data_IF_081563290044
#
_entry.id   IF_081563290044
#
_cell.length_a   1.000
_cell.length_b   1.000
_cell.length_c   1.000
_cell.angle_alpha   90.00
_cell.angle_beta   90.00
_cell.angle_gamma   90.00
#
_symmetry.space_group_name_H-M   'P 1'
#
loop_
_entity.id
_entity.type
_entity.pdbx_description
1 polymer ?
#
# COMPACT_ATOMS: atom_id res chain seq x y z
N UNK A 1 -0.13 -7.06 14.49
CA UNK A 1 -1.42 -7.81 13.84
C UNK A 1 -1.74 -9.15 14.43
N UNK A 2 -3.38 -9.55 14.61
CA UNK A 2 -3.53 -10.47 15.54
C UNK A 2 -2.87 -12.01 15.46
N UNK A 3 -2.83 -12.25 14.14
CA UNK A 3 -2.28 -13.55 13.86
C UNK A 3 -0.84 -13.55 14.18
N UNK A 4 -0.23 -14.42 14.72
CA UNK A 4 1.59 -15.06 14.75
C UNK A 4 2.09 -15.52 13.47
N UNK A 5 1.29 -16.10 12.59
CA UNK A 5 1.44 -16.46 10.86
C UNK A 5 0.87 -15.91 10.04
N UNK A 6 1.36 -15.82 8.98
CA UNK A 6 0.48 -15.31 7.37
C UNK A 6 0.92 -16.33 7.12
N UNK A 7 -0.04 -16.44 5.61
CA UNK A 7 0.05 -17.80 4.34
C UNK A 7 0.78 -16.36 3.52
N UNK A 8 1.64 -17.14 2.46
CA UNK A 8 2.48 -16.55 1.37
C UNK A 8 2.34 -17.83 -0.22
N UNK A 9 1.79 -17.22 -0.98
CA UNK A 9 1.86 -17.77 -2.40
C UNK A 9 3.38 -18.39 -2.81
N UNK A 10 3.60 -19.30 -3.21
CA UNK A 10 5.02 -19.33 -3.94
C UNK A 10 5.17 -18.69 -4.58
N UNK A 11 4.98 -17.81 -5.28
CA UNK A 11 5.62 -17.05 -6.71
C UNK A 11 6.20 -15.52 -5.87
N UNK A 12 5.46 -15.72 -4.20
CA UNK A 12 6.25 -14.20 -3.62
C UNK A 12 7.91 -15.20 -2.94
N UNK A 13 7.98 -16.44 -2.94
CA UNK A 13 9.00 -17.02 -1.99
C UNK A 13 10.26 -16.51 -1.97
N UNK A 14 10.49 -16.42 -3.14
CA UNK A 14 12.18 -15.73 -3.76
C UNK A 14 12.05 -13.66 -2.69
N UNK A 15 11.03 -13.09 -2.83
CA UNK A 15 11.53 -11.98 -2.04
C UNK A 15 11.67 -11.92 -0.47
N UNK A 16 11.07 -13.57 -0.05
CA UNK A 16 11.33 -13.61 1.68
C UNK A 16 12.81 -14.66 1.70
N UNK A 17 13.33 -15.69 0.66
CA UNK A 17 14.72 -16.17 0.59
C UNK A 17 15.44 -14.51 0.80
N UNK A 18 15.40 -13.73 -0.27
CA UNK A 18 16.65 -12.87 -0.75
C UNK A 18 16.59 -11.66 0.72
N UNK A 19 15.85 -11.63 1.53
CA UNK A 19 15.88 -11.09 2.86
C UNK A 19 15.84 -12.27 3.63
N UNK A 20 15.92 -13.40 3.59
CA UNK A 20 16.43 -14.19 5.24
C UNK A 20 15.05 -14.68 5.42
N UNK A 21 13.78 -14.26 5.29
CA UNK A 21 12.36 -14.59 6.23
C UNK A 21 12.51 -16.33 6.22
N UNK A 22 12.13 -16.76 7.51
CA UNK A 22 11.74 -18.69 7.51
C UNK A 22 10.44 -18.61 7.08
N UNK A 23 10.29 -19.53 6.22
CA UNK A 23 9.06 -19.89 5.49
C UNK A 23 8.69 -21.52 5.60
N UNK A 24 8.31 -22.17 6.08
CA UNK A 24 7.78 -23.67 5.79
C UNK A 24 6.75 -23.76 4.95
N UNK A 25 7.06 -24.60 3.78
CA UNK A 25 5.97 -24.93 3.01
C UNK A 25 4.84 -25.83 3.71
N UNK A 26 3.67 -25.72 3.40
CA UNK A 26 2.59 -25.91 3.85
C UNK A 26 1.51 -26.40 2.78
N UNK A 27 0.46 -26.65 2.56
CA UNK A 27 -0.51 -27.02 1.86
C UNK A 27 -0.10 -26.66 0.21
N UNK A 28 -0.83 -27.36 -0.92
CA UNK A 28 -0.31 -27.00 -2.43
C UNK A 28 0.61 -26.16 -2.69
N UNK A 29 1.84 -26.06 -1.68
CA UNK A 29 2.70 -25.48 -2.45
C UNK A 29 2.79 -23.85 -1.56
N UNK A 30 1.90 -23.64 -0.67
CA UNK A 30 1.71 -22.29 0.29
C UNK A 30 2.84 -22.44 0.99
N UNK A 31 3.39 -21.34 1.62
CA UNK A 31 4.17 -21.19 2.57
C UNK A 31 3.82 -20.49 3.70
N UNK A 32 4.33 -20.48 4.79
CA UNK A 32 3.84 -20.13 6.37
C UNK A 32 4.98 -19.54 6.71
N UNK A 33 4.69 -18.15 7.12
CA UNK A 33 6.02 -17.15 7.98
C UNK A 33 5.38 -17.19 9.24
N UNK A 34 6.51 -16.84 10.14
CA UNK A 34 6.22 -16.00 11.23
C UNK A 34 5.50 -14.24 10.62
N UNK A 35 4.87 -13.50 11.66
CA UNK A 35 4.32 -12.49 11.09
C UNK A 35 5.46 -11.26 11.56
N UNK A 36 5.27 -11.63 12.91
CA UNK A 36 6.81 -10.78 13.60
C UNK A 36 8.32 -10.79 12.53
N UNK A 37 8.47 -12.08 12.33
CA UNK A 37 9.89 -12.16 11.66
C UNK A 37 9.62 -11.91 10.61
N UNK A 38 8.74 -11.82 9.76
CA UNK A 38 8.58 -10.94 8.04
C UNK A 38 8.84 -9.44 8.57
N UNK A 39 7.85 -8.88 9.08
CA UNK A 39 7.60 -7.71 9.13
C UNK A 39 9.01 -6.66 9.69
N UNK A 40 9.45 -7.30 10.74
CA UNK A 40 11.01 -7.03 11.68
C UNK A 40 12.24 -6.63 10.09
N UNK A 41 12.15 -8.09 9.47
CA UNK A 41 13.23 -8.48 8.40
C UNK A 41 12.94 -7.55 7.28
N UNK A 42 11.62 -7.49 6.35
CA UNK A 42 11.21 -6.47 5.38
C UNK A 42 11.50 -5.00 5.83
N UNK A 43 11.26 -4.75 7.46
CA UNK A 43 11.30 -3.39 8.26
C UNK A 43 13.15 -3.42 7.79
N UNK A 44 13.94 -4.17 8.40
CA UNK A 44 15.20 -4.17 8.45
C UNK A 44 15.90 -3.86 6.82
N UNK A 45 15.75 -4.35 6.19
CA UNK A 45 15.92 -4.32 4.44
C UNK A 45 15.74 -3.38 3.90
N UNK A 46 14.28 -2.46 4.02
CA UNK A 46 13.97 -1.37 3.99
C UNK A 46 14.95 -0.45 4.08
N UNK A 47 15.70 -0.43 5.60
CA UNK A 47 16.48 0.60 5.95
C UNK A 47 18.11 0.15 5.27
N UNK A 48 18.18 -0.73 5.13
CA UNK A 48 19.16 -1.47 4.49
C UNK A 48 19.97 -0.53 3.08
N UNK A 49 18.52 -0.58 2.56
CA UNK A 49 18.56 -0.42 1.39
C UNK A 49 18.45 0.95 1.41
N UNK A 50 18.42 1.69 2.29
CA UNK A 50 18.55 3.53 2.02
C UNK A 50 17.12 4.14 2.27
N UNK A 51 16.06 2.92 3.00
CA UNK A 51 14.65 3.74 2.95
C UNK A 51 14.49 4.50 4.20
N UNK A 52 13.56 5.19 4.23
CA UNK A 52 13.23 5.58 5.79
C UNK A 52 11.77 5.86 6.12
N UNK A 53 11.70 4.89 7.34
CA UNK A 53 10.27 4.60 8.24
C UNK A 53 10.01 5.63 8.98
N UNK A 54 9.00 6.14 9.09
CA UNK A 54 8.71 7.14 9.95
C UNK A 54 7.14 6.70 10.57
N UNK A 55 6.95 6.23 12.05
CA UNK A 55 6.23 5.77 12.69
C UNK A 55 5.30 7.22 13.04
N UNK A 56 3.84 6.68 13.39
CA UNK A 56 2.66 7.54 14.14
C UNK A 56 2.74 8.92 13.27
N UNK A 57 2.89 9.27 11.99
CA UNK A 57 2.44 9.79 11.24
C UNK A 57 0.96 9.59 10.17
N UNK A 58 0.37 11.17 10.21
CA UNK A 58 -0.89 11.00 9.51
C UNK A 58 -0.83 11.55 7.92
N UNK A 59 -1.22 11.25 7.30
CA UNK A 59 -1.36 11.73 6.05
C UNK A 59 -2.60 12.66 6.33
N UNK A 60 -2.52 14.08 5.99
CA UNK A 60 -3.93 15.11 6.20
C UNK A 60 -4.33 15.55 4.82
N UNK A 61 -3.19 15.83 3.50
CA UNK A 61 -3.40 15.93 2.37
C UNK A 61 -2.08 15.55 1.12
N UNK A 62 -2.59 16.24 0.24
CA UNK A 62 -1.89 15.65 -1.26
C UNK A 62 -1.18 16.79 -1.43
N UNK A 63 -0.04 17.24 -1.81
CA UNK A 63 0.66 18.42 -2.63
C UNK A 63 0.83 17.88 -3.86
N UNK A 64 0.58 19.28 -4.82
CA UNK A 64 -0.12 19.13 -6.22
C UNK A 64 0.88 20.47 -6.63
N UNK A 65 0.81 19.75 -8.10
CA UNK A 65 1.80 21.04 -9.13
C UNK A 65 1.42 20.77 -10.40
N UNK A 66 1.80 21.46 -11.18
CA UNK A 66 1.32 22.12 -12.46
C UNK A 66 0.85 20.77 -13.27
N UNK A 67 -0.83 20.77 -13.42
CA UNK A 67 -0.65 19.69 -14.30
C UNK A 67 -1.91 19.08 -13.39
N UNK A 68 -2.06 19.17 -12.69
CA UNK A 68 -2.72 18.37 -11.36
C UNK A 68 -1.99 17.51 -10.96
N UNK A 69 -0.97 17.71 -10.94
CA UNK A 69 -0.28 16.44 -10.89
C UNK A 69 0.07 16.02 -9.07
N UNK A 70 -0.17 15.06 -8.38
CA UNK A 70 0.26 14.75 -7.17
C UNK A 70 2.04 14.50 -7.51
N UNK A 71 2.52 15.56 -6.67
CA UNK A 71 4.02 15.56 -6.32
C UNK A 71 4.64 15.58 -4.77
N UNK A 72 4.00 15.07 -4.04
CA UNK A 72 3.95 14.61 -2.60
C UNK A 72 2.72 14.59 -1.56
N UNK A 73 3.05 14.33 -0.30
CA UNK A 73 2.18 14.67 0.71
C UNK A 73 2.40 15.74 1.98
N UNK A 74 1.06 16.07 2.66
CA UNK A 74 1.02 16.94 3.65
C UNK A 74 0.83 15.85 5.04
N UNK A 75 1.93 15.91 5.92
CA UNK A 75 1.71 14.71 7.16
C UNK A 75 1.88 15.66 8.40
N UNK A 76 1.41 15.02 9.05
CA UNK A 76 1.39 15.28 11.07
C UNK A 76 1.71 13.97 11.35
N UNK A 77 1.96 14.65 12.71
CA UNK A 77 2.18 13.03 14.08
C UNK A 77 0.62 13.44 14.46
N UNK A 78 0.52 12.20 14.44
CA UNK A 78 -0.80 11.33 14.92
C UNK A 78 -0.98 11.76 16.42
N UNK A 79 -0.01 12.20 17.08
CA UNK A 79 0.19 12.43 18.90
C UNK A 79 -0.49 14.09 18.70
N UNK A 80 -0.48 14.81 17.62
CA UNK A 80 -0.58 16.18 17.67
C UNK A 80 -1.98 16.24 17.62
N UNK A 81 -2.76 15.62 16.76
CA UNK A 81 -4.12 15.20 16.48
C UNK A 81 -4.92 14.60 17.39
N UNK A 82 -4.41 13.71 18.38
CA UNK A 82 -5.03 12.39 19.82
C UNK A 82 -4.84 14.06 21.27
N UNK A 83 -3.96 14.45 20.71
CA UNK A 83 -3.56 15.46 22.19
C UNK A 83 -3.96 16.98 21.13
N UNK A 84 -5.18 17.41 20.76
CA UNK A 84 -5.70 18.58 20.01
C UNK A 84 -4.77 19.45 19.87
N UNK A 85 -3.46 19.56 19.62
CA UNK A 85 -2.92 20.40 19.85
C UNK A 85 -2.85 21.04 18.27
N UNK A 86 -2.49 22.24 18.26
CA UNK A 86 -2.51 22.87 17.21
C UNK A 86 -1.00 23.67 16.16
N UNK A 87 -0.90 22.40 15.15
CA UNK A 87 1.08 22.22 15.05
C UNK A 87 0.78 22.50 13.47
N UNK A 88 1.40 23.24 12.96
CA UNK A 88 1.71 23.12 11.02
C UNK A 88 2.28 21.90 10.81
N UNK A 89 1.53 21.19 9.55
CA UNK A 89 2.02 19.88 9.06
C UNK A 89 3.03 20.61 7.99
N UNK A 90 3.74 19.49 8.03
CA UNK A 90 4.93 19.37 7.23
C UNK A 90 4.47 19.10 5.52
N UNK A 91 4.73 19.27 4.44
CA UNK A 91 4.76 18.69 3.14
C UNK A 91 5.94 18.11 2.71
N UNK A 92 6.17 17.21 2.20
CA UNK A 92 6.87 16.33 1.72
C UNK A 92 6.51 16.38 0.25
N UNK A 93 7.91 16.85 -0.37
CA UNK A 93 8.03 16.22 -1.76
C UNK A 93 8.49 15.54 -2.16
N UNK A 94 7.72 14.39 -3.25
CA UNK A 94 8.20 13.07 -3.75
C UNK A 94 8.35 13.36 -5.68
N UNK A 95 8.76 12.36 -6.32
CA UNK A 95 8.67 11.77 -7.78
C UNK A 95 7.28 11.54 -7.89
N UNK A 96 6.75 10.23 -7.29
CA UNK A 96 6.08 9.49 -6.92
C UNK A 96 5.23 9.22 -5.62
N UNK A 97 4.18 9.30 -5.21
CA UNK A 97 3.30 9.42 -3.99
C UNK A 97 2.87 7.39 -4.52
N UNK A 98 2.84 6.83 -3.82
CA UNK A 98 2.72 5.39 -3.82
C UNK A 98 1.72 5.10 -2.33
N UNK A 99 0.17 5.37 -2.93
CA UNK A 99 -0.87 4.80 -1.88
C UNK A 99 -0.99 3.59 -1.45
N UNK A 100 -0.22 3.35 -0.55
CA UNK A 100 -0.29 1.92 0.11
C UNK A 100 -0.97 1.79 1.63
N UNK A 101 -2.20 2.90 1.73
CA UNK A 101 -3.22 3.05 2.91
C UNK A 101 -4.10 1.81 3.24
N UNK A 102 -4.24 0.53 2.59
CA UNK A 102 -4.56 -0.28 2.92
C UNK A 102 -6.22 -0.28 1.81
N UNK A 103 -7.21 -0.56 2.60
CA UNK A 103 -8.93 -0.50 2.11
C UNK A 103 -9.11 0.66 1.81
N UNK A 104 -9.19 1.85 2.49
CA UNK A 104 -9.15 3.33 2.48
C UNK A 104 -8.85 3.92 1.25
N UNK A 105 -7.66 3.77 0.63
CA UNK A 105 -7.05 3.70 -0.29
C UNK A 105 -6.73 5.90 0.01
N UNK A 106 -6.51 6.00 1.01
CA UNK A 106 -6.75 7.38 1.85
C UNK A 106 -6.43 8.33 0.87
N UNK A 107 -5.29 8.07 0.80
CA UNK A 107 -4.44 8.91 -0.74
C UNK A 107 -5.08 9.34 -1.85
N UNK A 108 -5.99 8.29 -2.55
CA UNK A 108 -6.50 8.83 -3.64
C UNK A 108 -7.83 9.22 -3.49
N UNK A 109 -8.41 8.63 -2.01
CA UNK A 109 -9.59 9.88 -1.25
C UNK A 109 -8.94 10.93 -1.53
N UNK A 110 -8.46 11.68 -0.82
CA UNK A 110 -7.45 12.62 -0.54
C UNK A 110 -7.78 13.53 -2.11
N UNK A 111 -6.78 13.31 -3.20
CA UNK A 111 -7.06 13.85 -4.47
C UNK A 111 -8.40 14.04 -5.00
N UNK A 112 -9.62 12.88 -4.89
CA UNK A 112 -10.98 12.93 -5.46
C UNK A 112 -11.48 14.19 -4.20
N UNK A 113 -11.43 14.50 -3.13
CA UNK A 113 -11.73 15.14 -2.24
C UNK A 113 -11.51 16.95 -2.71
N UNK A 114 -10.13 17.05 -3.65
CA UNK A 114 -9.52 18.10 -2.73
C UNK A 114 -9.47 18.54 -4.24
N UNK A 115 -9.18 17.81 -5.09
CA UNK A 115 -9.44 18.47 -6.88
C UNK A 115 -10.47 18.39 -7.81
N UNK A 116 -10.81 19.59 -8.16
CA UNK A 116 -12.51 18.91 -8.85
C UNK A 116 -12.30 18.59 -10.24
N UNK A 117 -12.92 17.60 -10.22
CA UNK A 117 -12.83 16.70 -11.28
C UNK A 117 -11.67 15.66 -11.44
N UNK A 118 -11.39 15.67 -11.17
CA UNK A 118 -10.04 14.79 -10.24
C UNK A 118 -11.66 13.35 -10.96
N UNK A 119 -10.97 12.47 -11.54
CA UNK A 119 -11.04 11.29 -11.86
C UNK A 119 -9.54 10.05 -11.89
N UNK A 120 -9.91 9.04 -10.53
CA UNK A 120 -9.16 7.81 -10.96
C UNK A 120 -9.13 7.26 -12.03
N UNK A 121 -8.31 6.51 -12.72
CA UNK A 121 -7.83 5.08 -13.66
C UNK A 121 -8.29 4.36 -12.91
N UNK A 122 -10.18 3.98 -12.78
CA UNK A 122 -10.85 3.13 -12.06
C UNK A 122 -12.08 2.88 -12.67
N UNK A 123 -12.72 1.74 -13.03
CA UNK A 123 -13.79 1.66 -13.73
C UNK A 123 -14.85 2.67 -13.60
N UNK A 124 -15.04 3.42 -12.95
CA UNK A 124 -15.76 4.40 -12.34
C UNK A 124 -15.45 6.04 -12.48
N UNK A 125 -14.18 5.63 -11.99
CA UNK A 125 -13.37 7.37 -12.22
C UNK A 125 -13.05 7.60 -10.47
N UNK A 126 -13.53 6.67 -9.61
CA UNK A 126 -13.44 7.01 -8.36
C UNK A 126 -12.84 5.88 -7.63
N UNK A 127 -12.65 5.83 -6.28
CA UNK A 127 -12.53 4.55 -5.39
C UNK A 127 -13.58 4.02 -5.02
N UNK A 128 -13.88 2.94 -5.28
CA UNK A 128 -15.46 1.82 -5.33
C UNK A 128 -15.37 1.01 -4.11
N UNK A 129 -14.37 1.03 -3.64
CA UNK A 129 -13.99 0.35 -2.46
C UNK A 129 -14.07 -1.32 -3.38
N UNK A 130 -13.73 -2.29 -2.78
CA UNK A 130 -13.26 -3.80 -2.70
C UNK A 130 -14.80 -4.13 -3.05
N UNK A 131 -15.24 -5.53 -3.67
CA UNK A 131 -16.00 -6.28 -3.35
C UNK A 131 -15.77 -7.15 -2.75
N UNK A 132 -16.77 -7.91 -2.35
CA UNK A 132 -17.16 -9.03 -1.30
C UNK A 132 -15.66 -10.06 -1.19
N UNK A 133 -15.49 -10.48 -0.28
CA UNK A 133 -14.30 -11.34 -0.06
C UNK A 133 -14.27 -12.62 -0.97
N UNK A 134 -13.03 -12.48 -1.66
CA UNK A 134 -12.69 -13.97 -2.63
C UNK A 134 -11.57 -13.77 -2.66
N UNK A 135 -10.72 -14.40 -1.65
CA UNK A 135 -8.88 -14.36 -1.46
C UNK A 135 -8.34 -14.60 -2.68
N UNK A 136 -8.19 -15.57 -3.26
CA UNK A 136 -7.56 -16.43 -4.35
C UNK A 136 -8.20 -14.95 -5.78
N UNK A 137 -9.21 -14.83 -5.36
CA UNK A 137 -9.84 -13.72 -7.11
C UNK A 137 -8.60 -12.79 -6.68
N UNK A 138 -9.15 -12.16 -5.45
CA UNK A 138 -8.57 -10.81 -4.83
C UNK A 138 -6.63 -10.71 -5.01
N UNK A 139 -6.03 -12.22 -4.46
CA UNK A 139 -5.21 -11.97 -4.81
C UNK A 139 -4.24 -12.17 -6.18
N UNK A 140 -4.81 -12.89 -7.42
CA UNK A 140 -4.64 -13.19 -8.91
C UNK A 140 -4.68 -11.50 -9.72
N UNK A 141 -5.65 -10.90 -8.93
CA UNK A 141 -5.53 -9.76 -9.60
C UNK A 141 -4.65 -8.16 -9.20
N UNK A 142 -4.06 -8.51 -8.07
CA UNK A 142 -3.13 -7.59 -7.20
C UNK A 142 -2.36 -6.86 -8.06
N UNK A 143 -1.48 -7.43 -8.60
CA UNK A 143 -0.45 -6.95 -9.50
C UNK A 143 -0.69 -6.37 -10.05
N UNK A 144 -1.79 -6.81 -11.17
CA UNK A 144 -2.13 -6.00 -12.16
C UNK A 144 -2.72 -4.82 -11.98
N UNK A 145 -3.73 -4.48 -10.68
CA UNK A 145 -4.03 -3.54 -10.24
C UNK A 145 -3.08 -2.13 -9.57
N UNK A 146 -2.23 -3.01 -9.46
CA UNK A 146 -0.97 -2.41 -9.25
C UNK A 146 -0.43 -1.05 -10.40
N UNK A 147 -0.89 0.24 -10.05
CA UNK A 147 -0.69 0.73 -11.14
C UNK A 147 -0.66 2.29 -11.04
N UNK A 148 -0.18 3.25 -12.00
CA UNK A 148 -0.59 4.60 -12.17
C UNK A 148 -2.13 5.04 -11.80
N UNK A 149 -2.58 5.57 -11.12
CA UNK A 149 -4.13 6.05 -11.34
C UNK A 149 -4.32 7.05 -10.94
N UNK A 150 -3.44 8.04 -10.82
CA UNK A 150 -4.09 9.42 -11.22
C UNK A 150 -2.34 9.87 -11.47
N UNK A 151 -2.01 10.89 -12.56
CA UNK A 151 -0.66 11.78 -12.47
C UNK A 151 0.18 11.98 -11.20
N UNK A 152 1.22 10.82 -10.77
CA UNK A 152 1.87 10.94 -9.74
C UNK A 152 1.43 10.31 -8.48
N UNK A 153 0.55 9.43 -8.93
CA UNK A 153 0.15 8.57 -7.83
C UNK A 153 -0.25 6.88 -8.15
N UNK A 154 0.57 6.64 -7.51
CA UNK A 154 0.41 4.85 -7.59
C UNK A 154 -0.90 4.18 -6.43
N UNK A 155 -1.01 2.91 -6.43
CA UNK A 155 -1.65 2.19 -5.86
C UNK A 155 -0.80 0.85 -5.32
N UNK A 156 -0.58 0.53 -4.40
CA UNK A 156 -0.39 -0.53 -4.03
C UNK A 156 -0.85 -1.71 -2.92
N UNK A 157 -0.50 -2.94 -2.99
CA UNK A 157 -1.41 -3.56 -1.87
C UNK A 157 -2.72 -3.58 -2.06
N UNK A 158 -3.75 -3.66 -0.96
CA UNK A 158 -5.56 -3.92 -0.77
C UNK A 158 -5.81 -2.21 -1.23
N UNK A 159 -4.93 -1.18 -1.80
CA UNK A 159 -5.11 0.49 -2.02
C UNK A 159 -5.86 -0.21 -3.43
N UNK A 160 -4.70 -1.12 -4.08
CA UNK A 160 -5.11 -1.18 -5.98
C UNK A 160 -6.30 -2.02 -5.36
N UNK A 161 -6.67 -3.18 -5.13
CA UNK A 161 -7.74 -3.91 -5.83
C UNK A 161 -9.04 -2.95 -5.03
N UNK A 162 -8.81 -1.94 -3.98
CA UNK A 162 -9.94 -0.89 -3.80
C UNK A 162 -10.32 -0.02 -4.57
N UNK A 163 -9.60 0.67 -5.61
CA UNK A 163 -9.22 0.97 -6.48
C UNK A 163 -10.09 0.68 -7.99
N UNK A 164 -10.00 -0.47 -7.84
CA UNK A 164 -9.79 -1.39 -9.10
C UNK A 164 -11.10 -2.06 -9.20
N UNK A 165 -12.09 -2.01 -7.80
CA UNK A 165 -13.31 -2.16 -7.48
C UNK A 165 -12.77 -4.00 -7.90
N UNK A 166 -11.44 -4.87 -6.92
CA UNK A 166 -11.08 -5.54 -7.07
C UNK A 166 -11.92 -6.63 -5.86
N UNK A 167 -12.00 -7.71 -5.81
CA UNK A 167 -12.65 -9.02 -4.60
C UNK A 167 -11.70 -8.51 -2.99
N UNK A 168 -11.88 -8.47 -2.36
CA UNK A 168 -11.18 -8.45 -1.06
C UNK A 168 -10.53 -9.09 -0.81
N UNK A 169 -9.23 -9.24 -0.30
CA UNK A 169 -8.15 -10.15 -0.28
C UNK A 169 -8.15 -11.11 1.23
N UNK A 170 -7.90 -12.08 2.12
CA UNK A 170 -7.84 -12.74 3.19
C UNK A 170 -6.30 -12.41 3.81
N UNK A 171 -6.23 -13.52 4.54
CA UNK A 171 -4.81 -12.87 5.29
C UNK A 171 -3.76 -13.89 4.59
N UNK A 172 -3.86 -13.52 3.20
CA UNK A 172 -2.63 -14.00 2.61
C UNK A 172 -2.06 -12.59 1.93
N UNK A 173 -0.65 -12.88 2.53
CA UNK A 173 0.50 -11.79 1.95
C UNK A 173 1.39 -11.29 0.11
N UNK A 174 1.31 -12.86 -0.20
CA UNK A 174 2.27 -12.60 -0.96
C UNK A 174 1.99 -11.49 -2.22
N UNK A 175 0.72 -11.84 -2.84
CA UNK A 175 0.68 -10.80 -3.73
C UNK A 175 0.61 -9.44 -3.03
N UNK A 176 0.49 -8.79 -1.45
CA UNK A 176 0.98 -7.37 -1.66
C UNK A 176 2.27 -7.26 -1.28
N UNK A 177 3.53 -8.26 -1.46
CA UNK A 177 4.60 -7.77 -1.85
C UNK A 177 4.95 -7.90 -3.26
N UNK A 178 4.39 -8.79 -3.91
CA UNK A 178 4.81 -8.46 -5.51
C UNK A 178 4.34 -7.50 -6.10
N UNK A 179 2.72 -6.59 -5.67
CA UNK A 179 2.30 -5.52 -5.61
C UNK A 179 3.26 -4.42 -5.50
N UNK A 180 3.94 -4.08 -4.21
CA UNK A 180 5.12 -3.46 -3.67
C UNK A 180 6.40 -3.13 -4.51
N UNK A 181 7.01 -4.96 -5.18
CA UNK A 181 7.74 -4.63 -5.93
C UNK A 181 7.48 -4.33 -7.37
N UNK A 182 6.08 -4.44 -7.49
CA UNK A 182 5.63 -3.74 -9.14
C UNK A 182 5.49 -2.28 -9.15
N UNK A 183 5.06 -1.91 -7.65
CA UNK A 183 4.82 -0.37 -7.90
C UNK A 183 6.19 0.53 -7.90
N UNK A 184 7.46 -0.37 -7.32
CA UNK A 184 8.75 0.24 -7.60
C UNK A 184 9.39 0.16 -8.67
N UNK A 185 8.45 -0.52 -9.80
CA UNK A 185 9.11 -0.53 -11.36
C UNK A 185 8.63 0.42 -12.05
N UNK A 186 7.27 1.40 -11.70
CA UNK A 186 6.85 2.17 -12.42
C UNK A 186 6.88 3.49 -12.13
#
# INVERSE_FOLDING_TARGET
>A
MLLPKIVIEPEARRLFDDIGIRAVTWQEGYLVVDAVEAVSKSAAAALNAGARIWVGINIEDVVIREGDRVAGVVVNWHAVSEARLHVDPMALRAKVVIDATGHDATVCRGVLRKIPGARMLSPQGDVPGEKPMWAAQGEAVLVENTREVYPGLVVAGMAANAVAAGPRMGAVFGGMLLSGERAAEI
#
